data_IF_580406997554
#
_entry.id   IF_580406997554
#
_cell.length_a   1.000
_cell.length_b   1.000
_cell.length_c   1.000
_cell.angle_alpha   90.00
_cell.angle_beta   90.00
_cell.angle_gamma   90.00
#
_symmetry.space_group_name_H-M   'P 1'
#
loop_
_entity.id
_entity.type
_entity.pdbx_description
1 polymer ?
#
# COMPACT_ATOMS: atom_id res chain seq x y z
N UNK A 1 13.97 -9.16 7.20
CA UNK A 1 13.62 -8.94 5.56
C UNK A 1 13.55 -7.45 5.28
N UNK A 2 14.49 -6.87 4.56
CA UNK A 2 14.61 -5.34 4.14
C UNK A 2 14.51 -6.02 2.49
N UNK A 3 13.20 -5.43 1.89
CA UNK A 3 13.24 -4.64 0.56
C UNK A 3 13.58 -3.02 1.06
N UNK A 4 14.68 -2.83 0.23
CA UNK A 4 14.70 -1.33 0.20
C UNK A 4 14.57 -1.37 -1.29
N UNK A 5 14.21 0.29 -0.86
CA UNK A 5 13.11 1.25 -2.11
C UNK A 5 14.43 1.52 -3.02
N UNK A 6 13.58 1.51 -4.49
CA UNK A 6 14.89 1.82 -5.72
C UNK A 6 15.31 3.38 -5.54
N UNK A 7 16.21 3.28 -5.94
CA UNK A 7 16.33 4.72 -6.58
C UNK A 7 15.82 5.89 -7.48
N UNK A 8 14.95 4.86 -7.99
CA UNK A 8 14.46 5.65 -9.10
C UNK A 8 13.22 7.00 -8.89
N UNK A 9 13.93 7.77 -9.59
CA UNK A 9 13.39 9.69 -9.21
C UNK A 9 11.75 9.80 -10.17
N UNK A 10 10.70 9.29 -9.01
CA UNK A 10 9.14 9.32 -9.22
C UNK A 10 8.48 10.89 -9.05
N UNK A 11 8.37 11.40 -10.08
CA UNK A 11 7.42 12.78 -9.92
C UNK A 11 6.74 13.16 -8.96
N UNK A 12 6.45 13.83 -8.19
CA UNK A 12 5.43 14.13 -6.79
C UNK A 12 4.51 15.02 -7.32
N UNK A 13 3.60 13.63 -7.72
CA UNK A 13 1.84 14.54 -7.41
C UNK A 13 1.21 13.51 -6.80
N UNK A 14 1.05 13.62 -5.28
CA UNK A 14 0.65 12.65 -4.22
C UNK A 14 -0.40 13.21 -4.18
N UNK A 15 -2.03 12.70 -4.09
CA UNK A 15 -3.32 13.21 -3.76
C UNK A 15 -3.25 13.61 -2.68
N UNK A 16 -2.12 13.65 -1.64
CA UNK A 16 -2.49 14.59 -0.56
C UNK A 16 -1.90 15.88 -0.65
N UNK A 17 -2.11 16.83 -0.77
CA UNK A 17 -0.99 18.56 -0.68
C UNK A 17 -1.04 18.76 0.68
N UNK A 18 0.00 19.49 0.65
CA UNK A 18 0.29 20.20 2.44
C UNK A 18 0.04 21.91 1.99
N UNK A 19 -1.39 22.53 2.79
CA UNK A 19 -1.24 24.02 2.12
C UNK A 19 -1.49 24.87 2.98
N UNK A 20 -0.34 25.86 2.81
CA UNK A 20 0.18 26.90 4.28
C UNK A 20 -1.05 27.81 3.76
N UNK A 21 -1.45 28.88 4.82
CA UNK A 21 -2.59 29.68 4.06
C UNK A 21 -2.33 30.33 5.57
N UNK A 22 -2.74 32.17 5.45
CA UNK A 22 -3.05 33.01 5.86
C UNK A 22 -4.42 33.50 5.53
N UNK A 23 -4.94 33.48 6.94
CA UNK A 23 -6.94 34.00 7.10
C UNK A 23 -7.15 35.09 7.30
N UNK A 24 -7.83 36.49 6.50
CA UNK A 24 -8.19 37.67 7.15
C UNK A 24 -8.76 37.26 8.68
N UNK A 25 -8.87 38.01 9.47
CA UNK A 25 -9.35 38.02 10.90
C UNK A 25 -11.27 37.94 10.86
N UNK A 26 -11.98 37.75 11.97
CA UNK A 26 -13.02 37.99 11.72
C UNK A 26 -13.38 39.76 11.74
N UNK A 27 -14.32 40.04 10.66
CA UNK A 27 -14.77 41.74 10.88
C UNK A 27 -16.15 41.80 10.90
N UNK A 28 -16.45 42.27 11.74
CA UNK A 28 -17.90 43.39 11.87
C UNK A 28 -18.27 43.36 10.59
N UNK A 29 -17.55 43.90 9.73
CA UNK A 29 -18.42 44.77 8.56
C UNK A 29 -18.71 43.27 7.56
N UNK A 30 -17.78 42.29 7.74
CA UNK A 30 -17.74 41.11 6.73
C UNK A 30 -18.27 39.69 7.31
N UNK A 31 -19.64 39.74 8.14
CA UNK A 31 -19.50 38.53 9.09
C UNK A 31 -19.91 37.34 8.46
N UNK A 32 -18.57 36.82 7.95
CA UNK A 32 -18.60 35.07 7.50
C UNK A 32 -17.92 34.29 8.95
N UNK A 33 -18.13 33.19 8.82
CA UNK A 33 -17.63 32.25 9.29
C UNK A 33 -16.04 31.75 9.00
N UNK A 34 -15.83 31.04 10.17
CA UNK A 34 -13.86 30.60 10.77
C UNK A 34 -14.30 29.97 9.38
N UNK A 35 -14.41 28.88 9.21
CA UNK A 35 -14.73 28.02 7.96
C UNK A 35 -15.03 28.52 6.50
N UNK A 36 -15.67 29.51 6.31
CA UNK A 36 -15.98 30.27 5.15
C UNK A 36 -14.95 30.78 4.63
N UNK A 37 -13.98 32.05 5.70
CA UNK A 37 -13.16 32.78 5.40
C UNK A 37 -11.92 31.66 4.86
N UNK A 38 -11.58 30.35 5.81
CA UNK A 38 -10.61 29.49 5.60
C UNK A 38 -10.89 28.82 4.07
N UNK A 39 -11.85 28.62 3.70
CA UNK A 39 -12.78 27.88 2.72
C UNK A 39 -11.92 28.87 1.19
N UNK A 40 -12.40 30.29 1.57
CA UNK A 40 -11.99 31.22 0.15
C UNK A 40 -10.39 31.33 0.25
N UNK A 41 -9.73 31.18 1.30
CA UNK A 41 -7.90 31.81 1.51
C UNK A 41 -7.77 30.13 0.71
N UNK A 42 -7.77 29.05 0.99
CA UNK A 42 -7.28 28.04 0.36
C UNK A 42 -7.80 27.98 -1.13
N UNK A 43 -8.75 27.97 -1.09
CA UNK A 43 -9.29 28.57 -3.14
C UNK A 43 -8.53 29.43 -3.96
N UNK A 44 -8.40 30.32 -3.15
CA UNK A 44 -7.46 31.08 -3.72
C UNK A 44 -6.28 30.92 -4.04
N UNK A 45 -5.59 30.80 -2.90
CA UNK A 45 -3.85 30.52 -2.76
C UNK A 45 -3.47 29.44 -3.56
N UNK A 46 -4.56 28.77 -3.19
CA UNK A 46 -3.94 27.12 -3.96
C UNK A 46 -4.78 26.67 -5.04
N UNK A 47 -5.96 27.54 -5.86
CA UNK A 47 -6.09 27.64 -7.30
C UNK A 47 -7.03 26.12 -6.99
N UNK A 48 -8.17 26.02 -6.16
CA UNK A 48 -9.09 24.94 -5.69
C UNK A 48 -10.29 25.31 -6.43
N UNK A 49 -10.92 25.01 -7.12
CA UNK A 49 -12.27 24.98 -7.63
C UNK A 49 -13.32 24.62 -6.52
N UNK A 50 -13.80 23.54 -5.82
CA UNK A 50 -14.24 23.49 -4.97
C UNK A 50 -13.56 22.97 -3.52
N UNK A 51 -14.16 22.96 -2.63
CA UNK A 51 -13.44 22.52 -1.25
C UNK A 51 -14.68 22.05 0.03
N UNK A 52 -14.33 21.02 -0.16
CA UNK A 52 -15.09 20.37 1.06
C UNK A 52 -13.86 19.87 2.24
N UNK A 53 -14.58 19.84 3.62
CA UNK A 53 -14.28 19.48 4.39
C UNK A 53 -14.68 18.26 5.11
N UNK A 54 -14.14 17.61 5.85
CA UNK A 54 -14.25 15.99 6.60
C UNK A 54 -15.04 16.87 7.92
N UNK A 55 -15.66 16.09 8.46
CA UNK A 55 -17.16 16.57 9.49
C UNK A 55 -16.23 16.69 10.18
N UNK A 56 -15.20 15.81 10.86
CA UNK A 56 -14.46 16.10 12.49
C UNK A 56 -13.64 16.77 12.56
N UNK A 57 -13.22 17.78 11.25
CA UNK A 57 -12.60 18.87 11.34
C UNK A 57 -13.57 20.24 12.34
N UNK A 58 -14.58 20.40 11.64
CA UNK A 58 -15.64 21.54 11.80
C UNK A 58 -15.79 22.27 13.08
N UNK A 59 -15.91 20.96 14.30
CA UNK A 59 -15.95 21.47 15.66
C UNK A 59 -14.60 21.95 16.09
N UNK A 60 -13.30 22.26 15.20
CA UNK A 60 -12.56 21.98 15.54
C UNK A 60 -11.72 23.45 14.68
N UNK A 61 -12.21 23.81 13.83
CA UNK A 61 -11.96 24.96 13.09
C UNK A 61 -11.53 26.39 13.71
N UNK A 62 -12.51 26.72 14.42
CA UNK A 62 -12.52 28.10 15.11
C UNK A 62 -10.96 28.30 16.62
N UNK A 63 -10.51 27.08 16.73
CA UNK A 63 -9.52 26.71 17.98
C UNK A 63 -8.23 26.46 17.16
N UNK A 64 -8.51 25.87 16.06
CA UNK A 64 -7.07 26.00 15.55
C UNK A 64 -7.10 27.17 14.31
N UNK A 65 -7.49 27.88 14.19
CA UNK A 65 -7.09 29.14 14.04
C UNK A 65 -6.85 29.82 14.52
N UNK A 66 -7.46 30.15 15.83
CA UNK A 66 -6.93 31.26 16.75
C UNK A 66 -5.51 30.67 17.42
N UNK A 67 -5.47 29.45 17.73
CA UNK A 67 -3.96 29.02 17.96
C UNK A 67 -3.01 29.54 17.05
N UNK A 68 -3.13 29.35 15.87
CA UNK A 68 -2.22 29.45 14.43
C UNK A 68 -2.73 31.47 14.02
N UNK A 69 -2.76 32.21 15.02
CA UNK A 69 -2.95 33.46 14.44
C UNK A 69 -3.71 34.22 13.40
N UNK A 70 -4.39 33.25 13.00
CA UNK A 70 -4.96 33.63 11.42
C UNK A 70 -4.03 32.45 10.40
N UNK A 71 -2.57 31.94 10.80
CA UNK A 71 -2.30 31.09 9.91
C UNK A 71 -3.04 29.20 10.31
N UNK A 72 -2.86 28.76 8.94
CA UNK A 72 -2.83 27.27 9.45
C UNK A 72 -2.03 26.43 7.73
N UNK A 73 -2.46 25.05 8.33
CA UNK A 73 -1.74 24.19 7.71
C UNK A 73 -2.93 23.27 7.00
N UNK A 74 -3.36 22.99 6.04
CA UNK A 74 -4.52 21.72 5.59
C UNK A 74 -3.76 21.15 4.61
N UNK A 75 -4.35 19.79 5.24
CA UNK A 75 -3.73 18.89 4.10
C UNK A 75 -5.35 18.67 3.43
N UNK A 76 -4.79 18.54 1.99
CA UNK A 76 -5.95 18.18 1.17
C UNK A 76 -5.36 17.12 0.25
N UNK A 77 -7.03 16.40 0.15
CA UNK A 77 -6.71 15.21 -0.66
C UNK A 77 -7.77 15.49 -1.70
N UNK A 78 -7.04 15.02 -3.08
CA UNK A 78 -7.34 15.10 -4.36
C UNK A 78 -7.34 13.55 -4.89
N UNK A 79 -8.74 13.40 -5.20
CA UNK A 79 -9.12 12.12 -6.26
C UNK A 79 -8.69 12.68 -7.69
N UNK A 80 -8.04 12.11 -8.63
CA UNK A 80 -8.07 12.37 -10.18
C UNK A 80 -9.51 12.54 -10.59
N UNK A 81 -10.17 11.43 -10.37
CA UNK A 81 -11.67 11.69 -10.65
C UNK A 81 -12.33 12.66 -9.95
N UNK A 82 -12.33 13.65 -9.17
CA UNK A 82 -13.46 14.38 -8.31
C UNK A 82 -13.05 15.48 -8.55
N UNK A 83 -13.87 16.11 -9.26
CA UNK A 83 -14.19 17.81 -9.18
C UNK A 83 -13.72 18.50 -7.61
N UNK A 84 -13.99 18.18 -7.07
CA UNK A 84 -13.98 18.82 -4.98
C UNK A 84 -13.25 18.32 -4.24
N UNK A 85 -11.91 19.00 -4.63
CA UNK A 85 -11.33 18.76 -3.12
C UNK A 85 -11.63 18.53 -1.62
N UNK A 86 -10.85 18.02 -0.97
CA UNK A 86 -11.00 17.67 0.22
C UNK A 86 -10.02 17.81 1.32
N UNK A 87 -10.33 19.04 2.16
CA UNK A 87 -9.46 18.90 3.65
C UNK A 87 -9.79 18.02 4.43
N UNK A 88 -8.84 17.43 4.43
CA UNK A 88 -8.91 16.03 5.45
C UNK A 88 -8.03 16.02 6.76
N UNK A 89 -6.96 17.54 6.63
CA UNK A 89 -6.48 17.19 8.53
C UNK A 89 -6.08 18.87 8.49
N UNK A 90 -5.97 19.29 9.22
CA UNK A 90 -5.71 21.09 9.90
C UNK A 90 -4.78 21.05 10.91
N UNK A 91 -3.73 22.03 10.85
CA UNK A 91 -3.12 22.48 11.98
C UNK A 91 -2.62 23.64 11.93
N UNK A 92 -2.28 24.56 13.11
CA UNK A 92 -2.30 25.96 13.45
C UNK A 92 -1.18 26.35 12.98
N UNK A 93 -0.63 27.23 12.47
CA UNK A 93 0.60 27.31 11.63
C UNK A 93 1.05 26.76 10.63
N UNK A 94 2.41 27.03 10.34
CA UNK A 94 2.63 26.45 9.48
C UNK A 94 3.09 24.43 10.11
N UNK A 95 2.95 23.45 9.27
CA UNK A 95 3.53 22.46 9.15
C UNK A 95 3.80 21.60 8.13
N UNK A 96 4.93 21.50 8.43
CA UNK A 96 6.15 21.01 7.33
C UNK A 96 6.22 19.53 7.68
N UNK A 97 5.40 18.46 7.88
CA UNK A 97 5.71 16.88 8.11
C UNK A 97 4.82 16.25 7.47
N UNK A 98 4.28 15.52 6.55
CA UNK A 98 3.38 14.43 6.69
C UNK A 98 3.73 13.19 5.62
N UNK A 99 3.48 12.48 5.73
CA UNK A 99 3.81 11.06 5.65
C UNK A 99 2.45 10.01 5.08
N UNK A 100 2.92 9.13 4.60
CA UNK A 100 2.32 8.04 4.18
C UNK A 100 2.65 6.59 3.74
N UNK A 101 1.84 5.75 3.50
CA UNK A 101 2.31 4.02 3.93
C UNK A 101 2.38 3.62 2.10
N UNK A 102 3.12 2.50 2.22
CA UNK A 102 3.23 2.11 1.16
C UNK A 102 3.06 0.15 1.22
N UNK A 103 2.14 -0.12 1.03
CA UNK A 103 2.33 -2.05 1.82
C UNK A 103 2.37 -2.26 0.73
N UNK A 104 2.90 -4.03 0.25
CA UNK A 104 2.43 -5.04 -0.22
C UNK A 104 2.24 -6.04 0.78
N UNK A 105 1.12 -6.92 0.37
CA UNK A 105 0.54 -7.71 1.64
C UNK A 105 0.72 -9.03 0.69
N UNK A 106 1.79 -9.86 0.83
CA UNK A 106 2.26 -11.29 0.15
C UNK A 106 1.62 -12.16 1.34
N UNK A 107 1.56 -13.42 0.57
CA UNK A 107 1.09 -14.23 1.40
C UNK A 107 1.94 -15.04 2.26
N UNK A 108 3.15 -14.66 1.88
CA UNK A 108 3.94 -14.99 3.21
C UNK A 108 4.85 -14.14 3.96
N UNK A 109 5.09 -12.90 3.05
CA UNK A 109 5.71 -11.68 4.02
C UNK A 109 4.49 -10.42 3.68
N UNK A 110 4.31 -9.73 4.24
CA UNK A 110 4.13 -8.40 4.56
C UNK A 110 5.31 -7.44 4.29
N UNK A 111 5.26 -6.38 3.74
CA UNK A 111 6.53 -5.12 3.64
C UNK A 111 5.30 -3.87 3.74
N UNK A 112 6.70 -2.87 3.78
CA UNK A 112 5.71 -1.70 4.06
C UNK A 112 7.12 -0.53 4.07
N UNK A 113 6.35 0.41 3.74
CA UNK A 113 7.57 1.42 3.61
C UNK A 113 6.88 2.77 4.24
N UNK A 114 7.49 3.49 5.00
CA UNK A 114 6.85 5.04 5.19
C UNK A 114 7.27 6.00 4.33
N UNK A 115 7.08 6.91 3.49
CA UNK A 115 7.03 8.05 3.04
C UNK A 115 6.75 9.10 3.25
N UNK A 116 8.00 10.13 3.24
CA UNK A 116 7.65 11.13 3.02
C UNK A 116 6.71 11.69 2.03
N UNK A 117 4.93 12.47 2.31
CA UNK A 117 4.40 13.36 1.12
C UNK A 117 5.20 13.99 0.63
N UNK A 118 6.19 15.08 1.37
CA UNK A 118 7.04 16.34 1.12
C UNK A 118 7.78 16.05 0.06
N UNK A 119 8.51 14.76 0.48
CA UNK A 119 9.79 14.79 -0.70
C UNK A 119 9.92 13.77 -1.21
N UNK A 120 8.84 12.81 -1.00
CA UNK A 120 8.56 11.56 -1.77
C UNK A 120 9.95 10.43 -1.13
N UNK A 121 10.64 10.82 0.14
CA UNK A 121 11.94 9.79 0.29
C UNK A 121 11.04 8.79 1.26
N UNK A 122 12.01 7.79 0.98
CA UNK A 122 11.27 6.31 2.14
C UNK A 122 12.14 7.20 3.21
N UNK A 123 11.38 6.97 4.16
CA UNK A 123 11.92 7.49 5.86
C UNK A 123 12.14 5.88 6.62
N UNK A 124 11.08 4.74 6.04
CA UNK A 124 11.51 3.92 7.24
C UNK A 124 10.79 2.75 6.21
N UNK A 125 11.48 1.19 5.86
CA UNK A 125 11.16 -0.20 5.56
C UNK A 125 11.67 -1.09 6.57
N UNK A 126 10.47 -1.65 6.64
CA UNK A 126 10.09 -2.47 7.33
C UNK A 126 9.34 -3.76 6.85
N UNK A 127 9.33 -5.14 7.46
CA UNK A 127 8.79 -6.39 6.80
C UNK A 127 8.82 -7.60 8.37
N UNK A 128 7.49 -8.41 7.75
CA UNK A 128 6.98 -9.28 8.72
C UNK A 128 6.54 -10.10 8.21
N UNK A 129 6.53 -11.94 8.42
CA UNK A 129 5.85 -12.99 7.84
C UNK A 129 4.31 -12.66 8.21
N UNK A 130 3.44 -12.92 7.28
CA UNK A 130 2.13 -13.10 7.14
C UNK A 130 1.53 -14.07 8.38
N UNK A 131 0.79 -13.68 9.22
CA UNK A 131 0.74 -14.38 10.58
C UNK A 131 -0.65 -15.48 9.80
N UNK A 132 -1.24 -15.38 8.74
CA UNK A 132 -2.27 -15.99 8.14
C UNK A 132 -1.72 -17.56 7.52
N UNK A 133 -0.03 -17.78 7.69
CA UNK A 133 0.14 -18.93 7.12
C UNK A 133 -0.24 -19.91 7.98
N UNK A 134 -0.96 -19.78 9.64
CA UNK A 134 -1.37 -20.55 10.69
C UNK A 134 -3.07 -21.23 10.27
N UNK A 135 -3.38 -20.42 9.11
CA UNK A 135 -4.65 -21.05 8.62
C UNK A 135 -4.76 -22.01 7.41
N UNK A 136 -3.20 -21.81 6.75
CA UNK A 136 -3.24 -21.93 5.39
C UNK A 136 -1.69 -21.89 4.70
N UNK A 137 -1.06 -22.25 4.31
CA UNK A 137 0.46 -22.51 4.23
C UNK A 137 0.31 -21.44 3.05
N UNK A 138 -0.38 -22.05 1.15
CA UNK A 138 -0.55 -21.19 0.34
C UNK A 138 -2.27 -21.15 0.57
N UNK A 139 -2.38 -20.11 -0.81
CA UNK A 139 -3.52 -19.03 -0.79
C UNK A 139 -5.00 -20.31 -1.05
N UNK A 140 -5.30 -21.48 -1.29
CA UNK A 140 -5.82 -22.42 -1.33
C UNK A 140 -6.43 -23.05 -0.42
N UNK A 141 -5.12 -23.40 0.25
CA UNK A 141 -5.45 -23.70 1.92
C UNK A 141 -6.36 -22.52 2.71
N UNK A 142 -5.99 -21.16 2.71
CA UNK A 142 -6.48 -20.23 3.24
C UNK A 142 -7.90 -20.43 2.80
N UNK A 143 -8.46 -20.61 1.44
CA UNK A 143 -9.99 -20.34 1.47
C UNK A 143 -10.57 -21.60 1.31
N UNK A 144 -9.98 -22.67 1.82
CA UNK A 144 -10.50 -23.99 2.36
C UNK A 144 -10.52 -23.93 3.73
N UNK A 145 -9.48 -23.26 4.14
CA UNK A 145 -9.85 -22.79 5.93
C UNK A 145 -11.43 -22.18 6.02
N UNK A 146 -11.09 -21.18 5.06
CA UNK A 146 -12.72 -19.90 5.51
C UNK A 146 -13.84 -20.85 5.12
N UNK A 147 -14.15 -21.89 3.96
CA UNK A 147 -14.69 -22.42 3.51
C UNK A 147 -15.07 -23.59 4.29
N UNK A 148 -14.18 -24.40 4.99
CA UNK A 148 -14.43 -25.23 6.41
C UNK A 148 -14.98 -24.70 7.83
N UNK A 149 -14.52 -23.30 7.89
CA UNK A 149 -14.44 -22.72 9.44
C UNK A 149 -15.60 -21.14 9.40
N UNK A 150 -16.62 -21.37 9.89
CA UNK A 150 -17.54 -20.56 9.97
C UNK A 150 -16.87 -18.84 10.20
N UNK A 151 -16.12 -19.01 11.03
CA UNK A 151 -15.07 -17.91 11.47
C UNK A 151 -13.75 -17.43 11.26
N UNK A 152 -13.34 -18.46 10.25
CA UNK A 152 -12.33 -18.65 9.31
C UNK A 152 -12.08 -16.82 8.86
N UNK A 153 -13.03 -17.01 7.63
CA UNK A 153 -12.61 -14.67 7.01
C UNK A 153 -12.53 -13.67 8.53
N UNK A 154 -13.22 -13.70 8.89
CA UNK A 154 -12.74 -12.78 10.43
C UNK A 154 -11.46 -12.92 10.98
N UNK A 155 -11.56 -14.35 11.59
CA UNK A 155 -10.12 -14.85 11.96
C UNK A 155 -8.85 -14.12 11.42
N UNK A 156 -8.65 -14.59 10.02
CA UNK A 156 -7.08 -14.29 8.60
C UNK A 156 -7.62 -12.66 8.61
N UNK A 157 -8.61 -12.07 8.48
CA UNK A 157 -8.88 -10.43 8.42
C UNK A 157 -8.01 -9.39 9.85
N UNK A 158 -8.89 -10.29 10.65
CA UNK A 158 -8.14 -9.89 11.85
C UNK A 158 -6.73 -9.84 12.02
N UNK A 159 -6.26 -11.17 11.37
CA UNK A 159 -4.68 -11.25 11.61
C UNK A 159 -3.45 -10.46 10.80
N UNK A 160 -4.57 -10.17 9.50
CA UNK A 160 -3.20 -8.90 8.53
C UNK A 160 -3.65 -8.12 8.70
N UNK A 161 -5.08 -7.07 9.58
CA UNK A 161 -4.85 -6.10 9.76
C UNK A 161 -4.09 -5.57 11.22
N UNK A 162 -3.87 -7.03 11.94
CA UNK A 162 -3.16 -6.65 13.12
C UNK A 162 -1.88 -6.51 12.60
N UNK A 163 -1.36 -7.21 12.17
CA UNK A 163 0.38 -7.54 11.38
C UNK A 163 0.74 -6.48 10.93
N UNK A 164 -0.48 -5.53 9.76
CA UNK A 164 0.08 -4.40 9.15
C UNK A 164 -0.03 -3.15 10.59
N UNK A 165 -1.17 -3.48 11.24
CA UNK A 165 -0.64 -2.37 12.34
C UNK A 165 0.27 -2.37 13.07
N UNK A 166 0.86 -3.37 13.46
CA UNK A 166 2.40 -4.17 13.96
C UNK A 166 3.27 -2.93 13.16
N UNK A 167 3.22 -3.68 11.70
CA UNK A 167 3.99 -2.87 10.57
C UNK A 167 4.44 -0.95 11.18
N UNK A 168 3.05 -0.52 10.83
CA UNK A 168 3.13 0.77 11.04
C UNK A 168 3.52 1.09 12.45
N UNK A 169 3.56 0.26 13.62
CA UNK A 169 4.21 0.69 14.76
C UNK A 169 5.95 0.55 14.45
N UNK A 170 6.44 -0.35 14.00
CA UNK A 170 7.95 -0.35 13.52
C UNK A 170 8.42 0.74 12.62
N UNK A 171 8.01 1.14 11.68
CA UNK A 171 7.86 1.97 10.35
C UNK A 171 8.15 3.21 11.33
N UNK A 172 6.78 3.45 12.28
CA UNK A 172 6.87 4.66 12.76
C UNK A 172 7.71 5.02 14.01
N UNK A 173 8.04 3.73 14.67
CA UNK A 173 9.40 4.05 15.64
C UNK A 173 10.68 4.80 14.64
N UNK A 174 11.00 3.47 13.84
CA UNK A 174 12.42 3.37 13.13
C UNK A 174 12.31 5.02 12.09
N UNK A 175 11.23 5.32 11.70
CA UNK A 175 11.31 6.76 11.05
C UNK A 175 11.12 8.15 11.97
N UNK A 176 10.88 8.21 13.32
CA UNK A 176 10.72 8.89 14.13
C UNK A 176 9.05 9.46 13.79
N UNK A 177 8.31 9.30 13.25
CA UNK A 177 7.00 9.74 12.69
C UNK A 177 5.65 8.85 13.66
N UNK A 178 4.72 9.63 13.99
CA UNK A 178 4.04 9.72 14.75
C UNK A 178 2.66 9.03 13.94
N UNK A 179 2.28 7.97 14.24
CA UNK A 179 0.83 7.62 13.46
C UNK A 179 -0.44 8.63 12.31
N UNK A 180 -0.12 9.36 13.71
CA UNK A 180 -1.52 10.85 12.96
C UNK A 180 -0.43 12.08 11.92
N UNK A 181 0.44 11.59 11.97
CA UNK A 181 1.33 12.09 10.76
C UNK A 181 1.16 11.37 9.28
N UNK A 182 0.58 10.42 9.48
CA UNK A 182 0.27 9.45 8.19
C UNK A 182 -0.98 9.89 7.84
N UNK A 183 -1.13 10.42 6.23
CA UNK A 183 -2.32 10.95 5.90
C UNK A 183 -2.65 10.20 4.65
N UNK A 184 -1.79 9.09 4.01
CA UNK A 184 -2.20 8.58 3.09
C UNK A 184 -1.58 7.13 3.09
N UNK A 185 -2.49 6.04 2.45
CA UNK A 185 -1.76 4.56 2.36
C UNK A 185 -2.20 4.33 1.42
N UNK A 186 -0.91 3.04 0.83
CA UNK A 186 -1.19 2.62 -0.54
C UNK A 186 -1.14 1.23 -0.38
N UNK A 187 -2.30 -0.10 -1.03
CA UNK A 187 -1.87 -1.05 -0.29
C UNK A 187 -2.16 -2.16 -1.96
N UNK A 188 -1.50 -2.98 -2.12
CA UNK A 188 -1.29 -3.69 -2.89
C UNK A 188 -1.49 -5.21 -2.11
N UNK A 189 -1.64 -6.61 -3.29
CA UNK A 189 -2.04 -7.75 -2.57
C UNK A 189 -2.40 -8.67 -4.13
N UNK A 190 -2.17 -9.97 -4.08
CA UNK A 190 -2.68 -10.91 -4.99
C UNK A 190 -4.22 -10.86 -4.21
N UNK A 191 -5.72 -11.09 -5.18
CA UNK A 191 -6.77 -11.53 -4.87
C UNK A 191 -7.14 -11.71 -3.82
N UNK A 192 -6.56 -12.77 -3.04
CA UNK A 192 -7.26 -13.84 -1.77
C UNK A 192 -6.83 -12.84 -0.71
N UNK A 193 -5.32 -12.17 -0.90
CA UNK A 193 -4.85 -11.09 0.26
C UNK A 193 -5.47 -9.82 0.19
N UNK A 194 -5.63 -9.68 -0.82
CA UNK A 194 -6.80 -8.17 -1.32
C UNK A 194 -8.47 -7.90 -0.38
N UNK A 195 -8.84 -9.50 -0.89
CA UNK A 195 -10.01 -9.65 0.05
C UNK A 195 -9.97 -9.98 1.17
N UNK A 196 -9.21 -10.39 1.67
CA UNK A 196 -8.67 -10.68 3.16
C UNK A 196 -9.00 -9.50 3.89
N UNK A 197 -7.74 -8.73 3.57
CA UNK A 197 -7.42 -7.16 3.93
C UNK A 197 -8.91 -6.30 4.08
N UNK A 198 -9.35 -6.48 3.12
CA UNK A 198 -10.91 -5.29 3.25
C UNK A 198 -12.11 -6.01 3.73
N UNK A 199 -11.55 -7.61 4.18
CA UNK A 199 -13.06 -8.17 5.22
C UNK A 199 -13.72 -8.66 4.50
N UNK A 200 -13.56 -8.64 2.65
CA UNK A 200 -14.52 -9.66 1.77
C UNK A 200 -13.78 -11.38 1.95
N UNK A 201 -15.01 -12.04 1.62
CA UNK A 201 -15.13 -13.59 1.74
C UNK A 201 -14.03 -13.71 0.37
N UNK A 202 -12.83 -14.21 0.61
CA UNK A 202 -12.10 -14.78 -0.86
C UNK A 202 -13.20 -16.72 -1.43
N UNK A 203 -13.80 -17.16 -0.64
CA UNK A 203 -14.54 -18.38 -1.18
C UNK A 203 -14.44 -18.63 -2.69
N UNK A 204 -15.29 -17.43 -3.75
CA UNK A 204 -15.76 -17.14 -4.86
C UNK A 204 -13.98 -17.25 -5.87
N UNK A 205 -13.00 -17.27 -4.90
CA UNK A 205 -11.64 -17.12 -5.82
C UNK A 205 -11.30 -18.95 -5.91
N UNK A 206 -11.74 -19.71 -4.72
CA UNK A 206 -11.18 -20.54 -4.66
C UNK A 206 -12.31 -21.97 -5.83
N UNK A 207 -12.92 -21.63 -6.62
CA UNK A 207 -14.13 -22.60 -7.59
C UNK A 207 -14.47 -21.69 -9.06
N UNK A 208 -13.91 -22.31 -10.07
CA UNK A 208 -14.28 -21.38 -11.49
C UNK A 208 -16.00 -20.93 -11.21
N UNK A 209 -15.87 -19.92 -11.59
CA UNK A 209 -15.07 -18.86 -12.28
C UNK A 209 -14.35 -17.88 -12.20
N UNK A 210 -13.95 -18.13 -10.85
CA UNK A 210 -12.91 -17.30 -9.77
C UNK A 210 -12.88 -15.74 -9.58
N UNK A 211 -14.52 -15.52 -9.23
CA UNK A 211 -14.95 -14.33 -9.51
C UNK A 211 -14.64 -13.43 -8.17
N UNK A 212 -14.11 -12.53 -8.55
CA UNK A 212 -13.67 -11.13 -7.60
C UNK A 212 -15.20 -10.78 -7.12
N UNK A 213 -15.05 -10.04 -5.82
CA UNK A 213 -16.73 -9.44 -5.27
C UNK A 213 -16.30 -7.93 -6.12
N UNK A 214 -15.08 -7.66 -5.58
CA UNK A 214 -14.45 -5.75 -6.32
C UNK A 214 -13.46 -6.29 -7.17
N UNK A 215 -13.19 -5.87 -8.62
CA UNK A 215 -11.88 -5.97 -9.03
C UNK A 215 -11.39 -4.12 -9.45
N UNK A 216 -12.21 -3.42 -9.62
CA UNK A 216 -12.06 -1.82 -9.12
C UNK A 216 -11.11 -1.29 -8.44
N UNK A 217 -10.29 0.03 -8.42
CA UNK A 217 -9.59 0.31 -7.24
C UNK A 217 -10.52 0.85 -5.85
N UNK A 218 -10.06 0.59 -4.71
CA UNK A 218 -10.92 0.71 -3.72
C UNK A 218 -10.44 2.13 -3.06
N UNK A 219 -11.23 3.23 -2.66
CA UNK A 219 -10.69 4.41 -2.36
C UNK A 219 -11.69 4.00 -0.19
N UNK A 220 -11.30 4.47 0.49
CA UNK A 220 -11.85 4.68 1.83
C UNK A 220 -11.39 5.09 2.94
N UNK A 221 -11.49 5.76 4.04
CA UNK A 221 -10.77 5.92 5.20
C UNK A 221 -10.28 5.00 5.68
N UNK A 222 -9.01 5.12 6.52
CA UNK A 222 -8.06 4.25 7.32
C UNK A 222 -8.98 3.70 8.43
N UNK A 223 -9.70 4.51 8.83
CA UNK A 223 -10.63 4.57 9.95
C UNK A 223 -11.83 3.05 9.53
N UNK A 224 -12.47 3.30 8.18
CA UNK A 224 -13.28 1.81 7.93
C UNK A 224 -13.18 1.15 8.07
N UNK A 225 -12.11 0.08 8.22
CA UNK A 225 -11.15 -0.76 8.33
C UNK A 225 -10.28 -0.83 9.32
N UNK A 226 -10.63 -0.56 10.53
CA UNK A 226 -9.74 0.06 11.67
C UNK A 226 -8.57 -0.03 12.00
N UNK A 227 -7.76 0.82 10.91
CA UNK A 227 -6.62 1.38 11.02
C UNK A 227 -5.89 2.55 11.44
N UNK A 228 -5.79 2.40 12.65
CA UNK A 228 -5.10 3.94 13.56
C UNK A 228 -4.01 4.56 12.90
N UNK A 229 -4.53 5.51 11.84
CA UNK A 229 -3.79 6.20 11.34
C UNK A 229 -4.28 8.00 12.05
N UNK A 230 -4.00 8.94 11.16
CA UNK A 230 -4.47 10.12 11.12
C UNK A 230 -6.08 9.85 10.72
N UNK A 231 -7.00 10.55 11.84
CA UNK A 231 -8.14 10.49 11.48
C UNK A 231 -9.02 10.60 10.01
N UNK A 232 -8.40 11.88 9.03
CA UNK A 232 -8.15 11.93 7.55
C UNK A 232 -7.66 11.23 6.92
N UNK A 233 -7.39 10.15 7.38
CA UNK A 233 -6.00 9.42 7.01
C UNK A 233 -7.06 8.59 5.91
N UNK A 234 -6.32 8.33 4.41
CA UNK A 234 -6.81 8.01 3.24
C UNK A 234 -6.31 6.59 3.16
N UNK A 235 -7.24 5.74 2.54
CA UNK A 235 -6.42 4.10 2.03
C UNK A 235 -7.08 3.94 0.45
N UNK A 236 -6.12 3.83 -0.11
CA UNK A 236 -6.02 3.08 -1.45
C UNK A 236 -5.77 1.71 -1.84
N UNK A 237 -6.12 1.23 -2.14
CA UNK A 237 -5.99 -0.24 -2.41
C UNK A 237 -6.75 -0.27 -4.24
N UNK A 238 -4.90 -0.69 -5.05
CA UNK A 238 -5.22 -1.10 -6.14
C UNK A 238 -6.12 -2.21 -6.69
N UNK A 239 -6.34 -2.10 -8.12
CA UNK A 239 -7.25 -2.40 -8.45
C UNK A 239 -6.81 -4.38 -8.91
N UNK A 240 -7.59 -5.49 -8.81
CA UNK A 240 -7.10 -6.59 -9.47
C UNK A 240 -7.50 -6.92 -10.81
N UNK A 241 -6.43 -7.34 -11.21
CA UNK A 241 -6.75 -7.43 -12.82
C UNK A 241 -7.74 -9.04 -13.41
N UNK A 242 -7.93 -9.71 -12.40
CA UNK A 242 -8.76 -11.44 -12.28
C UNK A 242 -8.54 -11.97 -10.93
N UNK A 243 -9.12 -12.40 -11.18
CA UNK A 243 -9.32 -14.22 -9.55
C UNK A 243 -8.03 -14.45 -9.18
N UNK A 244 -7.16 -14.27 -10.12
CA UNK A 244 -5.57 -15.07 -9.39
C UNK A 244 -4.42 -13.71 -10.00
N UNK A 245 -4.82 -12.90 -10.38
CA UNK A 245 -3.79 -11.33 -11.21
C UNK A 245 -4.13 -10.19 -10.21
N UNK A 246 -3.63 -9.96 -9.27
CA UNK A 246 -4.07 -9.28 -8.60
C UNK A 246 -3.63 -7.47 -8.28
N UNK A 247 -3.35 -7.21 -7.08
CA UNK A 247 -3.33 -5.65 -6.87
C UNK A 247 -1.57 -5.14 -7.04
N UNK A 248 -0.70 -6.30 -6.60
CA UNK A 248 0.69 -6.44 -6.58
C UNK A 248 1.28 -6.49 -8.78
N UNK A 249 0.46 -7.75 -9.08
CA UNK A 249 0.69 -7.55 -10.70
C UNK A 249 -0.03 -6.08 -11.33
N UNK A 250 -0.73 -5.37 -11.10
CA UNK A 250 -0.92 -4.04 -11.17
C UNK A 250 -0.06 -2.70 -10.47
N UNK A 251 0.51 -3.43 -9.61
CA UNK A 251 1.29 -2.28 -9.00
C UNK A 251 2.88 -2.74 -9.92
N UNK A 252 3.60 -3.99 -10.46
CA UNK A 252 4.40 -4.34 -10.61
C UNK A 252 3.84 -3.50 -12.45
N UNK A 253 3.09 -4.09 -13.08
CA UNK A 253 2.87 -3.07 -14.39
C UNK A 253 2.80 -1.85 -14.36
N UNK A 254 2.66 -1.14 -13.27
CA UNK A 254 2.78 0.23 -13.09
C UNK A 254 3.97 1.07 -13.15
N UNK A 255 4.74 0.23 -12.60
CA UNK A 255 5.92 0.49 -12.08
C UNK A 255 7.37 0.51 -13.25
N UNK A 256 6.65 -1.04 -13.82
CA UNK A 256 7.56 -1.24 -15.53
C UNK A 256 7.33 -0.54 -16.69
N UNK A 257 5.81 -0.18 -16.74
CA UNK A 257 5.35 0.55 -17.33
C UNK A 257 5.42 -0.34 -19.11
N UNK A 258 5.14 -1.37 -19.44
CA UNK A 258 5.14 -1.73 -20.27
C UNK A 258 4.42 -0.92 -21.61
N UNK A 259 3.26 -0.44 -20.81
CA UNK A 259 2.33 0.01 -21.75
C UNK A 259 2.82 1.39 -21.87
N UNK A 260 3.97 2.00 -21.85
CA UNK A 260 4.58 3.39 -21.91
C UNK A 260 5.81 3.22 -23.08
N UNK A 261 5.98 2.06 -23.60
CA UNK A 261 7.01 1.80 -24.70
C UNK A 261 6.71 0.96 -26.02
N UNK A 262 7.32 0.74 -26.77
CA UNK A 262 7.09 0.24 -28.27
C UNK A 262 7.62 -1.61 -27.99
N UNK A 263 8.66 -1.29 -27.33
CA UNK A 263 8.78 -2.82 -27.52
C UNK A 263 8.55 -4.08 -26.69
N UNK A 264 8.52 -4.87 -26.78
CA UNK A 264 7.33 -6.43 -26.27
C UNK A 264 8.19 -6.38 -25.04
N UNK A 265 7.27 -6.25 -24.12
CA UNK A 265 7.78 -6.54 -22.75
C UNK A 265 7.25 -7.56 -21.74
N UNK A 266 8.34 -8.77 -21.20
CA UNK A 266 7.69 -9.62 -20.62
C UNK A 266 8.39 -9.26 -19.14
N UNK A 267 7.72 -9.47 -18.03
CA UNK A 267 7.75 -9.36 -16.81
C UNK A 267 7.25 -10.48 -15.77
N UNK A 268 7.93 -10.98 -15.19
CA UNK A 268 7.97 -12.46 -14.19
C UNK A 268 8.32 -12.15 -13.03
N UNK A 269 6.81 -11.97 -11.99
CA UNK A 269 7.22 -11.86 -10.70
C UNK A 269 7.08 -13.44 -10.49
N UNK A 270 7.77 -14.07 -9.66
CA UNK A 270 8.13 -15.33 -9.13
C UNK A 270 8.02 -15.14 -7.88
N UNK A 271 6.90 -15.67 -7.20
CA UNK A 271 6.50 -15.83 -5.99
C UNK A 271 5.74 -17.25 -5.68
N UNK A 272 4.65 -17.45 -4.94
CA UNK A 272 4.43 -18.77 -4.52
C UNK A 272 3.85 -18.95 -6.24
N UNK A 273 3.07 -18.01 -6.14
CA UNK A 273 2.33 -18.14 -7.86
C UNK A 273 3.61 -17.38 -8.60
N UNK A 274 3.47 -17.27 -10.46
CA UNK A 274 3.84 -16.47 -10.47
C UNK A 274 2.92 -15.59 -11.89
N UNK A 275 2.95 -14.75 -11.21
CA UNK A 275 2.22 -13.37 -12.02
C UNK A 275 3.48 -13.24 -13.27
N UNK A 276 3.04 -13.30 -14.65
CA UNK A 276 3.48 -13.15 -16.11
C UNK A 276 2.54 -11.58 -16.84
N UNK A 277 3.19 -10.62 -17.22
CA UNK A 277 2.76 -9.71 -18.05
C UNK A 277 3.54 -9.71 -18.77
N UNK A 278 3.07 -9.81 -20.18
CA UNK A 278 3.51 -9.39 -21.62
C UNK A 278 2.59 -8.29 -22.46
N UNK A 279 3.82 -7.36 -22.87
CA UNK A 279 3.05 -6.27 -23.44
C UNK A 279 4.05 -5.27 -23.87
N UNK A 280 3.22 -3.78 -24.21
CA UNK A 280 4.07 -2.82 -25.25
C UNK A 280 2.37 -1.83 -25.18
N UNK A 281 2.46 -0.51 -25.72
CA UNK A 281 1.89 0.77 -25.90
C UNK A 281 0.28 0.25 -26.78
N UNK A 282 0.77 -0.66 -27.14
CA UNK A 282 -0.30 -1.35 -28.23
C UNK A 282 -1.42 -2.22 -27.25
N UNK A 283 -1.02 -2.54 -26.48
CA UNK A 283 -1.38 -3.66 -25.76
C UNK A 283 -0.86 -4.64 -24.46
N UNK A 284 -1.42 -4.52 -23.44
CA UNK A 284 -0.49 -5.53 -22.00
C UNK A 284 -2.22 -6.95 -21.93
N UNK A 285 -1.12 -8.12 -21.80
CA UNK A 285 -1.68 -8.82 -20.76
C UNK A 285 -1.46 -9.65 -19.76
N UNK A 286 -2.10 -10.08 -18.89
CA UNK A 286 -1.48 -10.68 -17.72
C UNK A 286 -1.96 -12.27 -17.69
N UNK A 287 -1.33 -13.19 -16.76
CA UNK A 287 -1.81 -14.28 -16.46
C UNK A 287 -1.26 -14.42 -15.19
N UNK A 288 -1.76 -15.82 -14.43
CA UNK A 288 -0.78 -16.30 -13.40
C UNK A 288 -0.63 -17.65 -13.44
N UNK A 289 0.18 -18.42 -13.09
CA UNK A 289 0.87 -19.75 -13.40
C UNK A 289 1.43 -20.03 -11.97
N UNK A 290 0.30 -21.45 -11.46
CA UNK A 290 0.89 -21.65 -9.97
C UNK A 290 2.04 -22.47 -10.27
N UNK A 291 3.21 -22.40 -9.55
CA UNK A 291 4.15 -22.18 -9.44
C UNK A 291 5.25 -23.08 -8.36
N UNK A 292 4.08 -23.48 -7.45
CA UNK A 292 4.29 -24.00 -6.07
C UNK A 292 5.62 -23.40 -5.53
N UNK A 293 5.88 -24.09 -4.33
CA UNK A 293 6.70 -23.51 -3.10
C UNK A 293 8.40 -23.97 -3.69
N UNK A 294 8.72 -25.00 -4.97
CA UNK A 294 9.71 -25.15 -5.35
C UNK A 294 10.63 -24.11 -4.99
N UNK A 295 10.04 -22.71 -5.75
CA UNK A 295 11.74 -21.83 -5.33
C UNK A 295 12.06 -21.45 -4.52
N UNK A 296 11.12 -21.54 -3.14
CA UNK A 296 10.74 -21.06 -2.19
C UNK A 296 11.62 -22.41 -1.12
N UNK A 297 11.82 -23.51 -1.30
CA UNK A 297 12.68 -24.81 -1.09
C UNK A 297 11.69 -25.62 -0.52
N UNK A 298 10.63 -25.39 -0.12
CA UNK A 298 9.31 -26.36 0.29
C UNK A 298 9.02 -27.75 -0.69
N UNK A 299 7.95 -28.13 -0.61
CA UNK A 299 8.14 -30.06 -1.22
C UNK A 299 9.56 -30.57 -1.62
N UNK A 300 10.80 -29.90 -0.95
CA UNK A 300 11.95 -30.50 -1.97
C UNK A 300 12.46 -30.83 -0.59
N UNK A 301 13.10 -32.30 -0.19
CA UNK A 301 13.95 -33.40 0.40
C UNK A 301 15.35 -32.16 1.17
N UNK A 302 15.84 -31.69 -0.07
CA UNK A 302 17.05 -30.54 0.73
C UNK A 302 16.80 -29.51 0.32
N UNK A 303 15.05 -28.63 0.05
CA UNK A 303 15.08 -27.25 -0.16
C UNK A 303 14.82 -26.55 1.20
N UNK A 304 15.37 -25.96 1.10
CA UNK A 304 15.09 -24.30 2.23
C UNK A 304 15.95 -22.93 1.63
N UNK A 305 14.95 -22.20 2.12
CA UNK A 305 15.47 -20.75 2.01
C UNK A 305 16.44 -20.32 2.04
N UNK A 306 17.01 -19.29 1.03
CA UNK A 306 18.11 -18.90 1.05
C UNK A 306 18.29 -18.14 2.31
N UNK A 307 19.38 -18.48 3.11
CA UNK A 307 19.83 -18.20 4.73
C UNK A 307 21.02 -18.85 4.74
N UNK A 308 21.95 -18.68 5.83
CA UNK A 308 23.20 -19.29 5.94
C UNK A 308 23.03 -20.73 5.55
N UNK A 309 24.23 -21.24 5.09
CA UNK A 309 23.67 -23.02 5.00
C UNK A 309 22.98 -23.41 3.88
N UNK A 310 22.53 -22.80 3.34
CA UNK A 310 21.87 -23.35 1.76
C UNK A 310 22.87 -22.73 0.55
N UNK A 311 22.60 -23.68 -0.29
CA UNK A 311 23.43 -24.05 -1.39
C UNK A 311 22.78 -23.09 -2.26
N UNK A 312 23.62 -21.55 -2.89
CA UNK A 312 23.04 -20.26 -3.56
C UNK A 312 23.47 -20.60 -5.22
N UNK A 313 24.57 -21.92 -5.09
CA UNK A 313 25.02 -21.99 -6.70
C UNK A 313 25.67 -23.63 -6.70
N UNK A 314 25.35 -23.83 -8.15
CA UNK A 314 26.23 -25.42 -7.98
C UNK A 314 26.45 -25.52 -9.63
N UNK A 315 27.40 -25.89 -9.94
CA UNK A 315 28.36 -26.36 -11.00
C UNK A 315 28.37 -27.31 -11.29
N UNK A 316 28.51 -28.94 -11.95
CA UNK A 316 29.08 -29.90 -12.44
C UNK A 316 29.71 -29.66 -13.65
N UNK A 317 30.61 -30.37 -13.64
CA UNK A 317 31.64 -30.39 -14.53
C UNK A 317 31.30 -31.49 -15.47
N UNK A 318 31.08 -30.82 -16.80
CA UNK A 318 30.70 -32.01 -18.09
C UNK A 318 31.61 -33.27 -18.16
N UNK A 319 32.26 -33.37 -18.06
CA UNK A 319 33.77 -34.64 -18.54
C UNK A 319 33.88 -35.45 -17.18
N UNK A 320 34.08 -34.53 -15.97
CA UNK A 320 34.37 -35.79 -14.48
C UNK A 320 33.33 -35.50 -13.93
N UNK A 321 32.26 -34.85 -14.08
CA UNK A 321 30.47 -34.92 -13.22
C UNK A 321 31.08 -34.52 -11.93
N UNK A 322 31.96 -33.66 -11.47
CA UNK A 322 32.60 -33.42 -10.18
C UNK A 322 31.65 -32.23 -9.79
N UNK A 323 30.55 -32.54 -9.09
CA UNK A 323 30.34 -31.43 -8.63
C UNK A 323 30.67 -30.22 -7.93
N UNK A 324 30.80 -28.42 -8.12
CA UNK A 324 31.38 -27.24 -7.71
C UNK A 324 29.77 -26.85 -7.16
N UNK A 325 30.06 -26.40 -5.37
CA UNK A 325 28.86 -25.48 -4.93
C UNK A 325 29.20 -24.68 -3.82
N UNK A 326 28.39 -23.17 -4.03
CA UNK A 326 28.53 -22.49 -3.01
C UNK A 326 27.39 -22.27 -2.28
N UNK A 327 27.81 -21.93 -0.76
CA UNK A 327 26.61 -21.96 0.26
C UNK A 327 26.84 -20.20 0.78
N UNK A 328 25.42 -20.00 1.11
CA UNK A 328 25.44 -18.64 1.82
C UNK A 328 26.04 -18.78 3.22
N UNK A 329 26.88 -17.54 3.20
CA UNK A 329 27.83 -17.13 4.70
C UNK A 329 28.93 -18.21 4.04
N UNK A 330 29.48 -18.98 3.56
CA UNK A 330 30.77 -19.64 3.25
C UNK A 330 31.54 -18.91 2.16
N UNK A 331 32.68 -18.66 2.96
CA UNK A 331 33.90 -18.66 1.67
C UNK A 331 34.69 -19.61 0.93
N UNK A 332 34.06 -21.21 1.61
CA UNK A 332 35.04 -22.80 1.00
C UNK A 332 34.42 -22.57 -0.58
#
# INVERSE_FOLDING_TARGET
IRKDADTRVIARDAAIRMCYVEIEEPDMHKPLGDLDRLKIALMHDWGLKSLDFDFYLLPQVQGILRKGNWTATAAIYKDADSETARVVALWPGLKNEAYGLACDIGSTTIAMHLVSLLSGRVAASSGTSNPQIRFGEDLMSRVSYVMMNPDGREGMTVAVREAISGLVDKVCAEGNVQRNDILDSVFVGNPIMHHLFLGIDPTELGGAPFALAVSGAVHIKASDIGLKLNQGARLYMLPCIAGHVGADAAAVTLSEGPHRQDEMMLIVDVGTNAEIVLGNRQRVVAASSPTGPAFEGAEISGGQRAAPGAIERVRIDPDTLEPKYRVIGSEL
#
